data_IF_015866231428
#
_entry.id   IF_015866231428
#
_cell.length_a   1.000
_cell.length_b   1.000
_cell.length_c   1.000
_cell.angle_alpha   90.00
_cell.angle_beta   90.00
_cell.angle_gamma   90.00
#
_symmetry.space_group_name_H-M   'P 1'
#
loop_
_entity.id
_entity.type
_entity.pdbx_description
1 polymer ?
#
# COMPACT_ATOMS: atom_id res chain seq x y z
N UNK A 1 -25.57 -9.74 -4.71
CA UNK A 1 -25.10 -9.00 -5.64
C UNK A 1 -23.61 -8.75 -5.98
N UNK A 2 -22.08 -9.50 -5.85
CA UNK A 2 -21.53 -9.81 -5.46
C UNK A 2 -20.37 -8.36 -6.29
N UNK A 3 -19.83 -7.51 -5.49
CA UNK A 3 -19.59 -6.46 -6.52
C UNK A 3 -17.92 -6.92 -6.84
N UNK A 4 -17.73 -7.12 -8.11
CA UNK A 4 -16.71 -7.22 -8.39
C UNK A 4 -15.10 -5.90 -8.42
N UNK A 5 -14.06 -6.43 -7.81
CA UNK A 5 -12.93 -5.56 -7.50
C UNK A 5 -12.55 -5.40 -9.17
N UNK A 6 -12.55 -4.08 -9.20
CA UNK A 6 -11.14 -3.40 -10.41
C UNK A 6 -9.90 -3.64 -10.49
N UNK A 7 -9.41 -4.35 -11.70
CA UNK A 7 -8.37 -4.28 -12.07
C UNK A 7 -7.04 -4.01 -11.63
N UNK A 8 -6.97 -3.47 -10.47
CA UNK A 8 -6.05 -3.68 -9.35
C UNK A 8 -5.87 -4.61 -8.36
N UNK A 9 -6.35 -6.11 -8.76
CA UNK A 9 -6.59 -6.97 -7.84
C UNK A 9 -5.56 -8.09 -7.54
N UNK A 10 -5.08 -8.09 -6.34
CA UNK A 10 -4.03 -9.18 -5.84
C UNK A 10 -4.44 -10.43 -6.66
N UNK A 11 -3.24 -11.16 -6.72
CA UNK A 11 -3.57 -12.55 -6.87
C UNK A 11 -4.60 -13.19 -6.21
N UNK A 12 -4.75 -12.86 -5.05
CA UNK A 12 -5.52 -13.57 -3.60
C UNK A 12 -6.84 -13.16 -4.30
N UNK A 13 -7.18 -11.84 -4.62
CA UNK A 13 -8.35 -11.38 -4.64
C UNK A 13 -9.28 -11.88 -6.29
N UNK A 14 -7.82 -11.86 -7.14
CA UNK A 14 -8.80 -12.89 -8.32
C UNK A 14 -8.97 -14.48 -8.00
N UNK A 15 -8.01 -15.42 -7.22
CA UNK A 15 -8.68 -16.33 -6.65
C UNK A 15 -10.24 -16.66 -6.00
N UNK A 16 -10.20 -15.18 -4.96
CA UNK A 16 -11.43 -15.45 -4.24
C UNK A 16 -12.75 -15.28 -5.04
N UNK A 17 -12.43 -13.89 -6.08
CA UNK A 17 -13.40 -13.67 -7.25
C UNK A 17 -13.65 -15.38 -7.90
N UNK A 18 -12.85 -15.56 -8.25
CA UNK A 18 -12.89 -17.15 -8.96
C UNK A 18 -13.99 -18.11 -8.28
N UNK A 19 -13.61 -18.32 -6.95
CA UNK A 19 -14.18 -19.25 -6.20
C UNK A 19 -15.72 -18.38 -6.03
N UNK A 20 -15.81 -17.46 -5.49
CA UNK A 20 -17.35 -16.95 -5.48
C UNK A 20 -18.13 -17.11 -6.68
N UNK A 21 -18.17 -16.39 -7.69
CA UNK A 21 -18.68 -16.93 -8.88
C UNK A 21 -18.71 -18.71 -9.11
N UNK A 22 -18.07 -19.59 -8.99
CA UNK A 22 -18.32 -20.87 -9.07
C UNK A 22 -19.46 -21.33 -7.62
N UNK A 23 -19.39 -20.78 -6.60
CA UNK A 23 -20.82 -20.82 -5.47
C UNK A 23 -21.73 -20.11 -6.16
N UNK A 24 -22.26 -19.37 -6.78
CA UNK A 24 -23.16 -18.67 -7.59
C UNK A 24 -23.20 -19.65 -8.54
N UNK A 25 -22.85 -20.27 -9.72
CA UNK A 25 -23.34 -21.67 -10.15
C UNK A 25 -23.28 -22.75 -10.08
N UNK A 26 -22.90 -22.69 -8.46
CA UNK A 26 -23.61 -24.40 -7.78
C UNK A 26 -23.94 -24.04 -6.58
N UNK A 27 -25.34 -23.52 -6.47
CA UNK A 27 -26.19 -23.01 -5.11
C UNK A 27 -26.66 -24.66 -5.11
N UNK A 28 -26.76 -25.16 -5.41
CA UNK A 28 -27.41 -26.49 -5.22
C UNK A 28 -26.38 -27.49 -4.71
N UNK A 29 -25.37 -27.62 -4.81
CA UNK A 29 -24.02 -28.22 -4.23
C UNK A 29 -23.77 -28.16 -2.86
N UNK A 30 -23.37 -29.88 -2.31
CA UNK A 30 -23.13 -29.48 -0.98
C UNK A 30 -21.87 -28.66 -0.71
N UNK A 31 -21.99 -28.25 0.38
CA UNK A 31 -20.60 -27.80 1.22
C UNK A 31 -19.11 -28.56 0.73
N UNK A 32 -19.64 -29.70 0.76
CA UNK A 32 -18.43 -30.90 1.06
C UNK A 32 -17.84 -31.02 -0.57
N UNK A 33 -19.10 -30.84 -1.62
CA UNK A 33 -18.49 -30.90 -3.32
C UNK A 33 -17.70 -30.08 -3.12
N UNK A 34 -18.55 -28.89 -3.37
CA UNK A 34 -17.55 -27.44 -3.00
C UNK A 34 -16.22 -27.58 -3.35
N UNK A 35 -16.11 -27.63 -1.99
CA UNK A 35 -14.90 -27.71 -0.64
C UNK A 35 -13.98 -28.50 -1.80
N UNK A 36 -13.99 -29.87 -1.86
CA UNK A 36 -12.93 -30.46 -2.82
C UNK A 36 -12.64 -30.25 -4.19
N UNK A 37 -13.64 -29.77 -5.31
CA UNK A 37 -13.57 -28.83 -6.07
C UNK A 37 -12.57 -27.92 -6.20
N UNK A 38 -12.73 -27.00 -5.06
CA UNK A 38 -11.78 -25.48 -4.93
C UNK A 38 -10.61 -25.70 -4.12
N UNK A 39 -10.44 -26.91 -3.31
CA UNK A 39 -9.15 -27.36 -2.85
C UNK A 39 -9.26 -26.22 -1.35
N UNK A 40 -10.41 -26.68 -0.77
CA UNK A 40 -10.24 -25.89 0.39
C UNK A 40 -11.21 -26.32 1.41
N UNK A 41 -11.36 -25.97 2.90
CA UNK A 41 -11.96 -26.79 3.14
C UNK A 41 -13.76 -26.40 3.37
N UNK A 42 -14.53 -27.12 3.65
CA UNK A 42 -16.01 -27.02 3.79
C UNK A 42 -16.59 -26.10 4.88
N UNK A 43 -15.75 -25.77 5.82
CA UNK A 43 -16.27 -24.78 6.74
C UNK A 43 -15.74 -23.11 5.83
N UNK A 44 -15.08 -23.19 5.45
CA UNK A 44 -14.51 -22.29 4.28
C UNK A 44 -15.93 -21.99 3.48
N UNK A 45 -16.25 -22.95 2.57
CA UNK A 45 -17.14 -22.54 2.03
C UNK A 45 -18.61 -21.91 2.59
N UNK A 46 -19.02 -23.04 3.45
CA UNK A 46 -19.89 -22.18 5.09
C UNK A 46 -20.18 -21.02 5.11
N UNK A 47 -18.91 -20.26 5.73
CA UNK A 47 -18.93 -18.97 6.04
C UNK A 47 -19.01 -18.09 4.28
N UNK A 48 -18.41 -18.60 3.45
CA UNK A 48 -18.62 -17.42 2.04
C UNK A 48 -20.31 -17.78 1.72
N UNK A 49 -21.11 -18.79 1.90
CA UNK A 49 -22.74 -19.16 1.69
C UNK A 49 -23.12 -17.92 3.00
N UNK A 50 -22.76 -17.88 3.78
CA UNK A 50 -23.47 -16.73 5.05
C UNK A 50 -23.54 -15.64 4.66
N UNK A 51 -21.98 -14.91 4.17
CA UNK A 51 -21.78 -13.94 4.03
C UNK A 51 -22.55 -13.28 2.68
N UNK A 52 -22.49 -13.93 1.44
CA UNK A 52 -23.51 -14.00 0.40
C UNK A 52 -24.43 -13.48 0.54
N UNK A 53 -25.38 -14.67 1.61
CA UNK A 53 -26.82 -14.50 2.16
C UNK A 53 -26.93 -12.89 3.04
N UNK A 54 -26.20 -12.48 3.76
CA UNK A 54 -26.07 -11.70 4.45
C UNK A 54 -26.34 -10.17 3.23
N UNK A 55 -25.47 -10.28 2.46
CA UNK A 55 -24.98 -9.42 1.10
C UNK A 55 -23.93 -8.77 1.77
N UNK A 56 -23.21 -9.19 2.84
CA UNK A 56 -21.54 -9.10 3.31
C UNK A 56 -20.52 -8.88 2.28
N UNK A 57 -19.66 -7.92 2.35
CA UNK A 57 -18.75 -8.25 1.48
C UNK A 57 -17.37 -9.74 1.75
N UNK A 58 -16.95 -10.14 1.09
CA UNK A 58 -15.99 -11.04 1.35
C UNK A 58 -14.72 -10.40 0.98
N UNK A 59 -14.33 -9.50 2.01
CA UNK A 59 -12.94 -9.53 2.02
C UNK A 59 -12.08 -9.79 3.01
N UNK A 60 -10.88 -10.61 2.71
CA UNK A 60 -9.92 -10.97 4.14
C UNK A 60 -9.00 -9.72 3.59
N UNK A 61 -9.84 -8.93 4.87
CA UNK A 61 -8.51 -7.49 5.49
C UNK A 61 -7.42 -8.82 6.38
N UNK A 62 -6.22 -8.86 6.16
CA UNK A 62 -5.43 -9.17 7.03
C UNK A 62 -4.85 -7.57 7.59
N UNK A 63 -4.76 -7.32 9.06
CA UNK A 63 -4.63 -6.34 9.65
C UNK A 63 -3.04 -6.74 9.32
N UNK A 64 -2.51 -5.72 8.70
CA UNK A 64 -0.98 -5.59 8.79
C UNK A 64 -0.54 -5.33 10.29
N UNK A 65 0.45 -5.94 10.34
CA UNK A 65 1.51 -5.94 11.76
C UNK A 65 1.67 -4.13 11.84
N UNK A 66 1.40 -3.85 12.51
CA UNK A 66 1.72 -2.71 13.67
C UNK A 66 2.75 -2.31 13.61
N UNK A 67 3.50 -1.79 12.36
CA UNK A 67 5.03 -1.85 12.75
C UNK A 67 5.54 -0.56 13.26
N UNK A 68 5.54 -0.65 14.68
CA UNK A 68 5.60 0.50 15.21
C UNK A 68 6.79 1.67 14.58
N UNK A 69 7.67 1.05 13.86
CA UNK A 69 8.79 1.98 13.09
C UNK A 69 8.30 2.28 11.97
N UNK A 70 7.15 2.11 11.26
CA UNK A 70 6.43 2.28 10.24
C UNK A 70 5.45 3.50 10.52
N UNK A 71 5.36 3.83 12.42
CA UNK A 71 4.52 5.06 12.76
C UNK A 71 5.79 5.87 13.05
N UNK A 72 6.87 6.35 13.42
CA UNK A 72 7.63 6.92 14.25
C UNK A 72 8.09 8.20 13.66
N UNK A 73 7.10 8.36 12.65
CA UNK A 73 7.52 9.84 11.96
C UNK A 73 6.22 10.30 11.11
N UNK A 74 5.49 11.49 12.05
CA UNK A 74 4.18 11.57 11.22
C UNK A 74 4.20 12.00 9.98
N UNK A 75 3.44 12.11 8.95
CA UNK A 75 3.09 12.38 7.76
C UNK A 75 3.37 14.08 7.80
N UNK A 76 3.16 15.35 8.65
CA UNK A 76 3.70 16.24 8.81
C UNK A 76 4.73 16.69 8.95
N UNK A 77 5.53 15.70 10.26
CA UNK A 77 7.26 15.71 10.51
C UNK A 77 7.97 15.58 9.06
N UNK A 78 7.65 14.77 8.30
CA UNK A 78 7.70 14.57 7.23
C UNK A 78 7.53 15.43 6.19
N UNK A 79 6.64 15.93 6.06
CA UNK A 79 6.46 17.67 5.22
C UNK A 79 7.22 18.73 5.40
N UNK A 80 7.44 18.57 6.81
CA UNK A 80 8.17 19.61 7.26
C UNK A 80 9.85 19.49 7.27
N UNK A 81 10.41 18.09 7.25
CA UNK A 81 11.93 17.74 6.67
C UNK A 81 11.96 18.22 4.99
N UNK A 82 10.89 18.12 4.07
CA UNK A 82 10.93 18.38 2.24
C UNK A 82 10.95 19.62 2.43
N UNK A 83 9.77 20.41 3.32
CA UNK A 83 9.71 22.02 2.89
C UNK A 83 11.25 22.96 3.45
N UNK A 84 11.51 22.14 4.48
CA UNK A 84 13.59 22.55 4.86
C UNK A 84 14.15 22.49 3.75
N UNK A 85 14.21 20.90 3.18
CA UNK A 85 15.03 20.49 1.87
C UNK A 85 14.75 21.40 0.77
N UNK A 86 13.57 21.73 0.41
CA UNK A 86 13.15 22.73 -0.62
C UNK A 86 13.63 24.33 -0.65
N UNK A 87 13.14 24.90 0.88
CA UNK A 87 13.90 25.98 0.96
C UNK A 87 16.09 26.07 1.24
N UNK A 88 16.26 24.99 1.27
CA UNK A 88 17.87 24.85 1.07
C UNK A 88 18.45 25.17 -0.07
N UNK A 89 17.52 23.86 -1.02
CA UNK A 89 18.36 24.39 -2.42
C UNK A 89 17.31 25.39 -2.93
N UNK A 90 16.52 26.26 -2.68
CA UNK A 90 16.14 27.59 -3.35
C UNK A 90 17.22 28.56 -2.49
N UNK A 91 17.79 28.45 -1.38
CA UNK A 91 18.61 29.83 -0.99
C UNK A 91 20.10 29.71 -1.20
N UNK A 92 20.26 28.26 -1.87
CA UNK A 92 21.33 28.22 -2.71
C UNK A 92 21.71 29.16 -4.40
N UNK A 93 21.15 30.14 -4.38
CA UNK A 93 21.19 30.95 -5.55
C UNK A 93 21.89 30.66 -6.88
N UNK A 94 22.88 29.50 -7.34
CA UNK A 94 22.87 29.12 -8.50
C UNK A 94 23.57 27.92 -8.57
N UNK A 95 23.20 27.04 -9.40
CA UNK A 95 23.70 26.14 -9.36
C UNK A 95 23.36 24.50 -8.63
N UNK A 96 22.59 23.82 -9.42
CA UNK A 96 21.87 22.36 -8.96
C UNK A 96 21.98 22.32 -7.44
N UNK A 97 20.39 21.85 -7.10
CA UNK A 97 19.93 21.96 -5.29
C UNK A 97 20.90 20.36 -4.95
N UNK A 98 21.39 20.05 -3.98
CA UNK A 98 21.81 19.26 -3.54
C UNK A 98 21.25 18.44 -3.19
N UNK A 99 21.72 16.82 -3.88
CA UNK A 99 20.53 15.88 -3.86
C UNK A 99 20.10 14.92 -2.36
N UNK A 100 19.08 14.48 -2.04
CA UNK A 100 18.47 14.66 -0.72
C UNK A 100 19.90 13.45 -0.15
N UNK A 101 20.24 12.43 -0.50
CA UNK A 101 20.79 11.46 -0.11
C UNK A 101 22.08 12.36 0.50
N UNK A 102 22.43 13.31 0.17
CA UNK A 102 23.74 14.32 0.60
C UNK A 102 23.14 14.92 1.60
N UNK A 103 22.17 15.83 1.35
CA UNK A 103 21.35 16.31 2.72
C UNK A 103 21.15 15.85 3.99
N UNK A 104 20.65 14.44 3.39
CA UNK A 104 20.71 13.41 4.62
C UNK A 104 21.63 13.30 5.11
N UNK A 105 22.78 13.00 4.73
CA UNK A 105 24.05 12.35 5.32
C UNK A 105 24.66 14.21 6.40
N UNK A 106 24.65 14.94 5.52
CA UNK A 106 25.14 16.02 5.99
C UNK A 106 24.55 16.77 7.10
N UNK A 107 23.54 16.77 6.90
CA UNK A 107 22.39 17.58 8.01
C UNK A 107 21.31 16.86 8.86
N UNK A 108 20.51 15.75 7.99
CA UNK A 108 19.36 14.80 8.88
C UNK A 108 19.99 14.38 9.81
N UNK A 109 20.64 13.45 9.11
CA UNK A 109 21.43 11.51 9.91
C UNK A 109 21.58 11.44 11.38
N UNK A 110 21.93 12.70 11.93
CA UNK A 110 22.01 12.71 13.52
C UNK A 110 20.47 13.67 14.26
N UNK A 111 20.13 13.72 13.39
CA UNK A 111 19.07 14.94 13.75
C UNK A 111 17.51 13.73 13.75
N UNK A 112 17.87 12.96 13.06
CA UNK A 112 16.43 12.00 12.91
C UNK A 112 16.75 10.68 13.33
N UNK A 113 15.82 9.85 13.85
CA UNK A 113 16.22 8.21 13.90
C UNK A 113 15.24 7.83 12.45
N UNK A 114 15.36 8.10 11.55
CA UNK A 114 14.95 7.24 10.40
C UNK A 114 16.03 6.99 9.43
N UNK A 115 16.28 5.94 9.23
CA UNK A 115 17.26 5.56 7.91
C UNK A 115 16.58 6.90 6.36
N UNK A 116 17.92 6.91 5.73
CA UNK A 116 17.80 7.42 4.57
C UNK A 116 16.62 6.62 2.89
N UNK A 117 17.18 5.13 3.01
CA UNK A 117 16.02 4.24 2.37
C UNK A 117 14.46 4.41 3.28
N UNK A 118 14.25 4.48 4.22
CA UNK A 118 12.75 5.06 4.70
C UNK A 118 12.35 6.27 4.17
N UNK A 119 13.27 7.07 5.24
CA UNK A 119 12.94 8.72 3.99
C UNK A 119 12.17 8.79 2.88
N UNK A 120 13.13 8.12 1.82
CA UNK A 120 13.15 8.42 0.44
C UNK A 120 11.39 7.59 0.41
N UNK A 121 11.34 6.40 1.26
CA UNK A 121 10.12 5.40 0.37
C UNK A 121 9.03 6.02 0.76
N UNK A 122 9.17 6.87 2.05
CA UNK A 122 7.82 7.69 2.94
C UNK A 122 7.57 9.25 1.74
N UNK A 123 8.54 9.96 1.43
CA UNK A 123 8.43 11.01 0.89
C UNK A 123 7.70 10.48 -0.60
N UNK A 124 8.03 9.58 -1.00
CA UNK A 124 7.63 9.02 -2.34
C UNK A 124 6.21 8.32 -1.98
N UNK A 125 5.54 7.75 -0.72
CA UNK A 125 4.48 7.54 -0.79
C UNK A 125 3.62 8.67 -0.69
N UNK A 126 4.01 9.74 0.09
CA UNK A 126 3.35 10.94 0.39
C UNK A 126 3.48 12.08 -1.50
N UNK A 127 3.86 11.19 -1.89
CA UNK A 127 3.87 11.98 -3.10
C UNK A 127 4.94 13.59 -3.47
N UNK A 128 5.83 13.33 -2.33
CA UNK A 128 6.71 14.42 -1.74
C UNK A 128 7.81 14.05 -3.00
N UNK A 129 7.98 14.14 -4.41
CA UNK A 129 9.49 13.80 -5.41
C UNK A 129 10.25 14.98 -5.28
N UNK A 130 11.34 14.50 -5.18
CA UNK A 130 12.72 15.47 -5.30
C UNK A 130 12.58 16.52 -6.64
N UNK A 131 12.27 17.46 -6.82
CA UNK A 131 12.24 18.25 -7.88
C UNK A 131 13.07 19.08 -8.36
N UNK A 132 14.63 18.35 -8.12
CA UNK A 132 15.86 18.66 -8.36
C UNK A 132 16.82 18.60 -9.48
N UNK A 133 16.15 17.90 -10.44
CA UNK A 133 16.43 17.36 -11.60
C UNK A 133 15.11 17.93 -12.66
N UNK A 134 14.84 19.16 -12.49
CA UNK A 134 15.02 19.25 -14.84
C UNK A 134 14.45 20.85 -14.71
N UNK A 135 15.51 21.52 -14.36
CA UNK A 135 15.14 22.80 -15.61
C UNK A 135 15.88 22.44 -16.70
N UNK A 136 14.88 21.74 -18.16
CA UNK A 136 14.92 21.63 -19.43
C UNK A 136 15.11 22.93 -19.62
N UNK A 137 16.27 23.39 -19.83
CA UNK A 137 16.81 24.56 -20.95
C UNK A 137 15.54 24.08 -22.37
N UNK A 138 15.19 25.84 -22.27
CA UNK A 138 14.06 26.25 -23.73
C UNK A 138 14.82 24.73 -25.16
#
# INVERSE_FOLDING_TARGET
MIKLLKRKSTEYERKLTKRLRFLEEHKDWSNVKIAKKLGVSPESVRKWRLKIEKGEEILVLHKNRKNTNASKHSSEELNEIFIEYQNFCNTQNNFKCVPLKQYYRDYLQDKIDISYVQLFRRFKTLGLSSFCNSKKQK
#
